data_IF_239170838906
#
_entry.id   IF_239170838906
#
_cell.length_a   1.000
_cell.length_b   1.000
_cell.length_c   1.000
_cell.angle_alpha   90.00
_cell.angle_beta   90.00
_cell.angle_gamma   90.00
#
_symmetry.space_group_name_H-M   'P 1'
#
loop_
_entity.id
_entity.type
_entity.pdbx_description
1 polymer ?
#
# COMPACT_ATOMS: atom_id res chain seq x y z
N UNK A 1 58.61 16.93 -16.23
CA UNK A 1 57.62 17.48 -17.79
C UNK A 1 56.64 16.50 -18.02
N UNK A 2 55.38 16.16 -17.36
CA UNK A 2 54.21 15.42 -18.20
C UNK A 2 53.05 16.29 -17.45
N UNK A 3 52.50 16.96 -18.34
CA UNK A 3 50.93 17.63 -17.77
C UNK A 3 49.93 16.83 -18.06
N UNK A 4 48.97 16.65 -17.14
CA UNK A 4 47.81 15.72 -16.95
C UNK A 4 46.98 17.12 -16.99
N UNK A 5 46.21 16.60 -18.06
CA UNK A 5 44.79 17.68 -18.51
C UNK A 5 43.81 17.14 -17.72
N UNK A 6 42.52 18.24 -17.33
CA UNK A 6 41.36 17.09 -16.81
C UNK A 6 40.36 16.94 -17.79
N UNK A 7 39.84 15.76 -17.61
CA UNK A 7 38.51 15.51 -18.53
C UNK A 7 37.60 15.93 -18.16
N UNK A 8 36.91 17.04 -19.08
CA UNK A 8 35.24 17.31 -18.73
C UNK A 8 34.28 16.17 -19.19
N UNK A 9 33.60 15.63 -18.40
CA UNK A 9 32.52 15.43 -18.19
C UNK A 9 31.41 16.50 -19.02
N UNK A 10 30.88 15.85 -19.89
CA UNK A 10 29.59 16.55 -21.09
C UNK A 10 28.57 16.39 -19.92
N UNK A 11 27.47 16.38 -19.62
CA UNK A 11 25.77 16.05 -19.65
C UNK A 11 25.26 17.08 -20.36
N UNK A 12 25.08 16.86 -21.82
CA UNK A 12 23.83 17.43 -22.39
C UNK A 12 22.90 17.05 -22.35
N UNK A 13 22.03 17.56 -21.92
CA UNK A 13 20.17 17.02 -22.45
C UNK A 13 19.49 18.12 -23.07
N UNK A 14 19.23 17.26 -24.32
CA UNK A 14 18.65 18.32 -25.15
C UNK A 14 17.18 18.22 -25.06
N UNK A 15 16.67 19.41 -24.84
CA UNK A 15 14.86 19.39 -24.76
C UNK A 15 14.96 20.09 -25.79
N UNK A 16 14.05 19.24 -27.21
CA UNK A 16 13.66 19.64 -28.41
C UNK A 16 11.95 20.49 -28.14
N UNK A 17 12.14 21.55 -27.45
CA UNK A 17 10.89 22.62 -28.83
C UNK A 17 11.34 24.09 -29.49
N UNK A 18 10.66 24.47 -30.22
CA UNK A 18 11.44 25.57 -30.54
C UNK A 18 11.25 27.10 -30.19
N UNK A 19 12.95 27.34 -30.00
CA UNK A 19 13.57 28.72 -29.22
C UNK A 19 13.52 29.24 -27.90
N UNK A 20 14.65 29.68 -27.65
CA UNK A 20 16.24 29.62 -28.16
C UNK A 20 16.87 29.00 -26.73
N UNK A 21 18.00 28.68 -26.76
CA UNK A 21 18.86 27.74 -26.03
C UNK A 21 18.63 28.75 -24.57
N UNK A 22 18.05 28.04 -23.37
CA UNK A 22 18.07 28.63 -22.13
C UNK A 22 19.09 27.83 -21.25
N UNK A 23 20.51 28.11 -21.50
CA UNK A 23 21.77 27.52 -20.30
C UNK A 23 21.64 27.86 -18.78
N UNK A 24 20.83 26.63 -18.18
CA UNK A 24 21.05 27.54 -16.60
C UNK A 24 22.37 26.74 -15.90
N UNK A 25 23.29 27.63 -15.34
CA UNK A 25 24.00 27.45 -14.89
C UNK A 25 24.14 26.87 -13.33
N UNK A 26 24.15 25.99 -12.54
CA UNK A 26 24.09 25.88 -10.93
C UNK A 26 25.08 26.57 -10.21
N UNK A 27 24.99 27.94 -9.22
CA UNK A 27 25.80 28.20 -8.56
C UNK A 27 26.65 27.50 -7.92
N UNK A 28 27.89 27.62 -8.05
CA UNK A 28 28.31 26.94 -6.87
C UNK A 28 29.22 28.20 -6.12
N UNK A 29 29.10 28.33 -4.64
CA UNK A 29 29.81 29.43 -3.96
C UNK A 29 31.19 29.20 -3.98
N UNK A 30 31.76 30.16 -4.73
CA UNK A 30 32.79 30.09 -3.84
C UNK A 30 33.71 31.54 -4.17
N UNK A 31 34.60 31.35 -3.26
CA UNK A 31 35.28 32.79 -3.07
C UNK A 31 36.52 33.24 -3.43
N UNK A 32 36.29 33.67 -4.51
CA UNK A 32 37.76 34.61 -5.40
C UNK A 32 37.03 35.55 -5.89
N UNK A 33 36.66 36.67 -6.37
CA UNK A 33 36.75 37.63 -7.24
C UNK A 33 37.51 37.61 -8.31
N UNK A 34 36.86 37.17 -9.60
CA UNK A 34 37.56 37.19 -10.67
C UNK A 34 36.52 38.69 -11.69
N UNK A 35 37.64 39.48 -11.92
CA UNK A 35 37.12 40.62 -13.29
C UNK A 35 37.19 39.80 -14.31
N UNK A 36 35.90 40.13 -14.89
CA UNK A 36 35.89 39.91 -16.19
C UNK A 36 34.84 40.83 -16.87
N UNK A 37 36.19 41.80 -17.67
CA UNK A 37 35.95 42.83 -18.75
C UNK A 37 34.93 42.11 -19.59
N UNK A 38 33.77 42.48 -19.46
CA UNK A 38 32.82 42.05 -20.68
C UNK A 38 32.55 43.37 -21.39
N UNK A 39 32.45 43.40 -22.90
CA UNK A 39 31.92 44.94 -23.12
C UNK A 39 30.59 44.86 -23.41
N UNK A 40 30.46 46.36 -24.13
CA UNK A 40 28.92 46.97 -23.26
C UNK A 40 27.66 46.63 -24.30
N UNK A 41 27.86 45.00 -24.86
CA UNK A 41 26.15 44.91 -25.32
C UNK A 41 25.30 43.54 -25.48
N UNK A 42 25.27 43.32 -23.98
CA UNK A 42 24.83 42.48 -23.72
C UNK A 42 23.81 42.83 -22.51
N UNK A 43 22.48 42.62 -23.04
CA UNK A 43 21.39 42.94 -22.18
C UNK A 43 21.35 41.63 -21.01
N UNK A 44 21.35 41.34 -20.43
CA UNK A 44 21.08 40.49 -19.31
C UNK A 44 19.45 40.94 -18.60
N UNK A 45 18.69 40.37 -19.11
CA UNK A 45 17.59 40.07 -17.86
C UNK A 45 17.54 39.42 -16.78
N UNK A 46 18.02 39.38 -15.75
CA UNK A 46 17.69 38.79 -14.71
C UNK A 46 16.03 38.45 -14.24
N UNK A 47 15.28 37.19 -15.04
CA UNK A 47 13.85 37.09 -14.55
C UNK A 47 14.22 35.80 -13.38
N UNK A 48 13.30 36.66 -12.23
CA UNK A 48 13.37 35.62 -11.15
C UNK A 48 12.68 34.58 -11.60
N UNK A 49 13.47 33.41 -11.27
CA UNK A 49 13.10 31.97 -11.32
C UNK A 49 12.52 31.69 -9.82
N UNK A 50 11.19 31.80 -9.94
CA UNK A 50 10.42 31.36 -8.67
C UNK A 50 10.60 29.69 -8.76
N UNK A 51 11.32 28.91 -7.55
CA UNK A 51 11.32 27.51 -8.01
C UNK A 51 9.97 27.45 -7.23
N UNK A 52 8.98 27.37 -8.03
CA UNK A 52 7.77 26.68 -7.41
C UNK A 52 8.14 25.04 -6.62
N UNK A 53 8.08 24.69 -5.37
CA UNK A 53 7.90 23.60 -5.16
C UNK A 53 7.02 22.81 -5.47
N UNK A 54 7.42 21.61 -5.44
CA UNK A 54 6.64 20.81 -6.17
C UNK A 54 5.97 20.21 -4.97
N UNK A 55 4.23 21.38 -4.72
CA UNK A 55 3.43 20.59 -3.93
C UNK A 55 3.82 19.42 -3.98
N UNK A 56 3.77 18.13 -3.01
CA UNK A 56 3.25 16.66 -3.22
C UNK A 56 1.59 16.70 -3.40
N UNK A 57 1.53 16.34 -4.64
CA UNK A 57 -0.16 16.27 -5.18
C UNK A 57 -0.43 15.54 -3.66
N UNK A 58 -1.05 15.72 -2.73
CA UNK A 58 -2.17 15.05 -1.88
C UNK A 58 -3.30 14.60 -2.93
N UNK A 59 -3.11 13.03 -2.69
CA UNK A 59 -4.18 12.62 -4.31
C UNK A 59 -5.54 12.51 -3.26
N UNK A 60 -6.02 13.87 -3.31
CA UNK A 60 -7.34 13.75 -3.32
C UNK A 60 -8.31 12.91 -4.32
N UNK A 61 -7.93 11.10 -4.09
CA UNK A 61 -8.52 10.56 -5.48
C UNK A 61 -10.22 10.94 -5.73
N UNK A 62 -10.93 11.81 -6.75
CA UNK A 62 -12.58 11.64 -6.77
C UNK A 62 -13.20 10.48 -6.43
N UNK A 63 -13.92 10.90 -5.36
CA UNK A 63 -14.65 9.88 -5.02
C UNK A 63 -14.98 8.45 -6.29
N UNK A 64 -14.52 7.63 -5.95
CA UNK A 64 -14.84 6.85 -6.84
C UNK A 64 -16.10 6.09 -6.74
N UNK A 65 -16.79 5.94 -7.46
CA UNK A 65 -18.28 5.80 -7.52
C UNK A 65 -18.54 3.85 -6.80
N UNK A 66 -18.57 3.83 -5.76
CA UNK A 66 -18.74 2.55 -5.56
C UNK A 66 -19.05 1.50 -6.25
N UNK A 67 -18.18 0.83 -6.05
CA UNK A 67 -17.72 -0.66 -6.35
C UNK A 67 -19.19 -1.91 -6.41
N UNK A 68 -19.79 -1.90 -7.46
CA UNK A 68 -20.83 -3.41 -7.53
C UNK A 68 -20.40 -4.94 -6.72
N UNK A 69 -20.30 -4.84 -5.82
CA UNK A 69 -19.82 -6.13 -5.23
C UNK A 69 -20.72 -7.21 -6.24
N UNK A 70 -19.97 -8.07 -6.66
CA UNK A 70 -20.38 -9.13 -7.46
C UNK A 70 -21.02 -10.30 -6.62
N UNK A 71 -21.75 -11.25 -6.47
CA UNK A 71 -22.00 -12.37 -5.95
C UNK A 71 -20.93 -13.12 -5.71
N UNK A 72 -20.76 -13.79 -4.56
CA UNK A 72 -19.39 -14.81 -4.31
C UNK A 72 -20.11 -16.21 -5.15
N UNK A 73 -19.04 -16.95 -5.81
CA UNK A 73 -19.50 -18.22 -6.54
C UNK A 73 -19.60 -19.28 -5.60
N UNK A 74 -20.45 -20.52 -5.66
CA UNK A 74 -20.42 -21.73 -5.10
C UNK A 74 -19.95 -22.64 -5.67
N UNK A 75 -20.08 -23.99 -5.30
CA UNK A 75 -20.13 -25.08 -5.59
C UNK A 75 -20.61 -25.62 -6.55
N UNK A 76 -21.93 -24.77 -7.27
CA UNK A 76 -22.83 -24.84 -8.77
C UNK A 76 -22.69 -23.98 -9.62
N UNK A 77 -21.67 -22.88 -9.33
CA UNK A 77 -21.04 -21.42 -10.18
C UNK A 77 -20.42 -22.12 -11.09
N UNK A 78 -20.43 -21.69 -12.33
CA UNK A 78 -19.02 -22.09 -13.36
C UNK A 78 -18.14 -20.97 -13.18
N UNK A 79 -16.73 -21.43 -13.91
CA UNK A 79 -16.19 -20.91 -13.79
C UNK A 79 -16.21 -19.79 -14.74
N UNK A 80 -15.23 -18.13 -14.50
CA UNK A 80 -15.19 -17.40 -15.40
C UNK A 80 -14.34 -18.49 -16.45
N UNK A 81 -14.44 -17.20 -17.36
CA UNK A 81 -13.07 -17.76 -18.61
C UNK A 81 -11.78 -17.71 -18.44
N UNK A 82 -11.06 -18.62 -18.28
CA UNK A 82 -9.81 -18.45 -17.31
C UNK A 82 -9.32 -18.41 -18.37
N UNK A 83 -7.68 -17.78 -18.07
CA UNK A 83 -6.52 -17.68 -18.73
C UNK A 83 -6.78 -17.04 -20.49
N UNK A 84 -7.72 -15.77 -20.30
CA UNK A 84 -7.81 -15.41 -21.50
C UNK A 84 -7.54 -14.45 -21.65
N UNK A 85 -6.37 -13.80 -20.52
CA UNK A 85 -5.29 -12.33 -20.97
C UNK A 85 -6.00 -11.29 -19.93
N UNK A 86 -7.17 -12.06 -19.24
CA UNK A 86 -7.99 -11.23 -18.04
C UNK A 86 -7.61 -11.25 -16.62
N UNK A 87 -6.75 -9.95 -16.02
CA UNK A 87 -6.32 -10.59 -14.69
C UNK A 87 -7.32 -10.47 -13.68
N UNK A 88 -7.22 -11.56 -12.91
CA UNK A 88 -8.95 -11.96 -11.89
C UNK A 88 -7.79 -12.10 -10.88
N UNK A 89 -8.31 -11.10 -9.58
CA UNK A 89 -8.50 -11.58 -7.85
C UNK A 89 -9.31 -11.97 -7.53
N UNK A 90 -9.18 -13.53 -6.94
CA UNK A 90 -9.74 -14.56 -6.42
C UNK A 90 -9.64 -14.03 -4.99
N UNK A 91 -10.80 -13.42 -4.56
CA UNK A 91 -10.97 -13.20 -2.91
C UNK A 91 -12.34 -14.07 -2.25
N UNK A 92 -12.15 -13.94 -1.40
CA UNK A 92 -13.44 -13.91 -0.42
C UNK A 92 -14.02 -12.30 1.08
N UNK A 93 -15.07 -12.01 0.71
CA UNK A 93 -15.48 -10.75 1.45
C UNK A 93 -15.09 -10.97 3.15
N UNK A 94 -15.01 -12.18 3.39
CA UNK A 94 -14.99 -12.48 4.78
C UNK A 94 -13.34 -12.63 5.24
N UNK A 95 -12.67 -12.70 4.18
CA UNK A 95 -10.99 -13.33 4.45
C UNK A 95 -10.31 -12.23 4.31
N UNK A 96 -9.48 -12.02 5.93
CA UNK A 96 -9.11 -10.65 6.12
C UNK A 96 -6.97 -10.91 5.15
N UNK A 97 -6.78 -12.19 4.94
CA UNK A 97 -6.05 -12.29 3.81
C UNK A 97 -5.94 -11.30 2.35
N UNK A 98 -7.25 -11.95 2.18
CA UNK A 98 -8.11 -11.50 0.46
C UNK A 98 -8.13 -10.07 0.39
N UNK A 99 -8.53 -9.46 1.82
CA UNK A 99 -9.13 -8.00 1.71
C UNK A 99 -7.17 -6.94 1.73
N UNK A 100 -6.40 -7.61 2.10
CA UNK A 100 -5.10 -7.10 1.64
C UNK A 100 -4.90 -7.06 0.21
N UNK A 101 -4.93 -7.79 -0.71
CA UNK A 101 -4.85 -7.44 -2.19
C UNK A 101 -6.09 -7.18 -2.83
N UNK A 102 -7.26 -7.12 -2.29
CA UNK A 102 -8.55 -6.06 -2.74
C UNK A 102 -7.76 -4.94 -1.95
N UNK A 103 -7.76 -4.38 -0.99
CA UNK A 103 -7.43 -2.90 -0.66
C UNK A 103 -6.33 -2.28 -1.52
N UNK A 104 -5.14 -3.15 -2.04
CA UNK A 104 -4.01 -2.85 -2.97
C UNK A 104 -4.58 -2.57 -4.01
N UNK A 105 -5.52 -3.39 -4.98
CA UNK A 105 -6.23 -3.73 -6.10
C UNK A 105 -6.40 -2.32 -6.37
N UNK A 106 -8.04 -2.11 -4.95
CA UNK A 106 -8.89 -0.59 -5.25
C UNK A 106 -7.98 0.85 -4.82
N UNK A 107 -6.92 0.85 -4.22
CA UNK A 107 -6.01 2.30 -3.38
C UNK A 107 -5.46 2.61 -4.71
N UNK A 108 -4.88 1.59 -5.58
CA UNK A 108 -4.42 1.43 -7.22
C UNK A 108 -4.66 1.86 -8.04
N UNK A 109 -6.59 1.90 -7.92
CA UNK A 109 -7.06 2.69 -9.09
C UNK A 109 -7.77 1.37 -10.21
N UNK A 110 -7.28 0.15 -9.92
CA UNK A 110 -7.02 -1.09 -10.94
C UNK A 110 -8.64 -1.91 -10.88
N UNK A 111 -9.81 -1.10 -10.62
CA UNK A 111 -11.38 -1.85 -10.85
C UNK A 111 -11.58 -2.14 -11.96
N UNK A 112 -10.92 -1.42 -12.97
CA UNK A 112 -11.03 -1.82 -14.56
C UNK A 112 -10.12 -3.12 -15.21
N UNK A 113 -9.00 -2.85 -14.49
CA UNK A 113 -7.82 -3.81 -14.65
C UNK A 113 -7.60 -5.16 -14.29
N UNK A 114 -8.03 -4.94 -13.26
CA UNK A 114 -8.17 -6.59 -12.29
C UNK A 114 -9.70 -7.14 -11.59
N UNK A 115 -9.93 -7.63 -12.82
CA UNK A 115 -11.64 -8.66 -12.48
C UNK A 115 -11.66 -9.20 -10.78
N UNK A 116 -12.79 -8.70 -10.39
CA UNK A 116 -12.89 -9.28 -8.76
C UNK A 116 -13.88 -10.65 -8.77
N UNK A 117 -13.29 -12.01 -8.09
CA UNK A 117 -13.79 -12.89 -8.61
C UNK A 117 -14.16 -13.40 -7.16
N UNK A 118 -15.23 -12.99 -6.46
CA UNK A 118 -15.69 -13.71 -5.25
C UNK A 118 -15.31 -14.90 -5.09
N UNK A 119 -15.39 -15.94 -4.08
CA UNK A 119 -15.51 -17.32 -3.85
C UNK A 119 -16.09 -17.40 -2.56
N UNK A 120 -17.70 -17.65 -2.20
CA UNK A 120 -17.69 -18.70 -0.74
C UNK A 120 -16.44 -19.38 -0.33
N UNK A 121 -16.04 -19.61 1.00
CA UNK A 121 -15.01 -20.38 2.06
C UNK A 121 -15.81 -21.55 2.13
N UNK A 122 -17.18 -21.44 2.51
CA UNK A 122 -17.89 -22.74 2.46
C UNK A 122 -18.74 -23.29 1.98
N UNK A 123 -18.85 -22.93 0.87
CA UNK A 123 -19.34 -23.72 -0.46
C UNK A 123 -18.41 -23.37 -1.64
N UNK A 124 -17.32 -23.64 -2.00
CA UNK A 124 -16.21 -23.71 -2.66
C UNK A 124 -16.62 -23.96 -4.19
N UNK A 125 -16.50 -23.90 -5.04
CA UNK A 125 -16.48 -24.45 -6.53
C UNK A 125 -15.02 -25.62 -6.78
N UNK A 126 -15.68 -26.89 -6.90
CA UNK A 126 -14.53 -27.49 -7.09
C UNK A 126 -13.27 -26.86 -8.40
N UNK A 127 -13.83 -26.41 -9.68
CA UNK A 127 -13.25 -25.63 -10.04
C UNK A 127 -11.75 -24.90 -9.97
N UNK A 128 -12.11 -24.39 -9.05
CA UNK A 128 -11.31 -23.29 -8.37
C UNK A 128 -9.90 -24.03 -7.96
N UNK A 129 -10.19 -25.00 -7.33
CA UNK A 129 -9.06 -26.20 -6.93
C UNK A 129 -7.74 -26.86 -8.06
N UNK A 130 -9.31 -27.19 -9.04
CA UNK A 130 -8.55 -28.17 -10.07
C UNK A 130 -8.19 -27.41 -11.25
N UNK A 131 -8.79 -26.26 -11.52
CA UNK A 131 -8.04 -25.68 -12.75
C UNK A 131 -7.30 -24.13 -12.57
N UNK A 132 -7.66 -23.62 -10.76
CA UNK A 132 -7.05 -22.40 -10.96
C UNK A 132 -6.10 -22.19 -9.97
N UNK A 133 -6.19 -22.87 -8.57
CA UNK A 133 -4.94 -22.55 -7.65
C UNK A 133 -5.32 -23.76 -6.87
N UNK A 134 -4.52 -24.64 -6.97
CA UNK A 134 -4.22 -26.00 -6.25
C UNK A 134 -4.10 -26.12 -4.83
N UNK A 135 -3.86 -25.11 -4.34
CA UNK A 135 -3.60 -24.60 -2.60
C UNK A 135 -4.86 -24.65 -2.30
N UNK A 136 -5.69 -23.98 -2.65
CA UNK A 136 -7.48 -23.60 -2.73
C UNK A 136 -7.47 -22.56 -1.38
N UNK A 137 -6.70 -21.84 -1.60
CA UNK A 137 -6.67 -20.48 -0.86
C UNK A 137 -6.84 -19.29 -1.55
N UNK A 138 -7.70 -18.36 -1.12
CA UNK A 138 -7.78 -16.95 -1.20
C UNK A 138 -6.69 -15.77 -0.72
N UNK A 139 -6.22 -15.04 -0.88
CA UNK A 139 -6.29 -14.14 -2.05
C UNK A 139 -5.49 -15.16 -3.67
N UNK A 140 -6.03 -14.92 -4.18
CA UNK A 140 -4.86 -15.42 -5.82
C UNK A 140 -5.12 -14.30 -6.66
N UNK A 141 -3.99 -14.06 -7.67
CA UNK A 141 -4.30 -13.18 -8.58
C UNK A 141 -4.10 -14.51 -9.71
N UNK A 142 -4.55 -14.16 -10.68
CA UNK A 142 -4.48 -14.52 -12.15
C UNK A 142 -4.41 -13.69 -12.61
N UNK A 143 -2.84 -13.65 -13.34
CA UNK A 143 -2.18 -12.79 -14.53
C UNK A 143 -1.46 -13.58 -15.27
N UNK A 144 -1.12 -12.82 -16.73
CA UNK A 144 0.01 -13.54 -17.87
C UNK A 144 0.07 -14.69 -17.53
N UNK A 145 -1.70 -15.57 -17.93
CA UNK A 145 -0.94 -17.31 -17.29
C UNK A 145 -0.75 -17.77 -16.51
N UNK A 146 -0.23 -16.99 -15.37
CA UNK A 146 0.18 -17.39 -14.11
C UNK A 146 -1.12 -17.47 -12.97
N UNK A 147 -0.79 -18.11 -12.30
CA UNK A 147 -1.70 -18.10 -10.62
C UNK A 147 -0.62 -17.67 -9.83
N UNK A 148 -0.97 -16.50 -8.64
CA UNK A 148 -0.04 -16.11 -7.70
C UNK A 148 -0.60 -16.17 -6.73
N UNK A 149 -0.63 -17.09 -5.07
CA UNK A 149 -0.98 -16.18 -4.11
C UNK A 149 -0.38 -15.73 -3.05
N UNK A 150 -0.29 -16.30 -1.67
CA UNK A 150 0.38 -15.08 -0.72
C UNK A 150 -0.05 -13.85 -0.52
N UNK A 151 -0.84 -13.28 0.20
CA UNK A 151 -1.49 -12.16 0.47
C UNK A 151 -0.93 -10.80 0.27
N UNK A 152 0.53 -10.94 1.01
CA UNK A 152 1.64 -10.43 1.21
C UNK A 152 2.63 -9.94 0.16
N UNK A 153 2.51 -11.03 -0.85
CA UNK A 153 3.77 -10.93 -1.79
C UNK A 153 2.33 -10.43 -2.79
N UNK A 154 1.35 -10.91 -2.95
CA UNK A 154 0.19 -10.07 -3.79
C UNK A 154 0.08 -8.56 -3.90
N UNK A 155 0.30 -8.27 -2.55
CA UNK A 155 0.70 -6.46 -2.14
C UNK A 155 1.83 -6.07 -3.38
N UNK A 156 2.92 -6.52 -3.29
CA UNK A 156 4.24 -6.48 -3.81
C UNK A 156 3.99 -6.08 -5.42
N UNK A 157 3.48 -7.66 -5.72
CA UNK A 157 3.07 -8.11 -7.05
C UNK A 157 2.25 -6.97 -7.90
N UNK A 158 1.22 -6.47 -7.36
CA UNK A 158 0.11 -5.68 -7.83
C UNK A 158 0.99 -4.54 -8.08
N UNK A 159 1.44 -4.32 -6.91
CA UNK A 159 2.74 -2.88 -6.43
C UNK A 159 3.48 -2.33 -8.08
N UNK A 160 3.99 -3.40 -8.26
CA UNK A 160 5.42 -3.66 -9.16
C UNK A 160 4.66 -3.63 -10.74
N UNK A 161 3.57 -4.56 -10.89
CA UNK A 161 3.14 -5.17 -12.37
C UNK A 161 2.22 -4.08 -12.94
N UNK A 162 1.12 -3.23 -11.66
CA UNK A 162 0.35 -2.26 -12.49
C UNK A 162 0.32 -0.95 -12.14
N UNK A 163 0.10 -0.30 -12.88
CA UNK A 163 -0.14 1.43 -13.02
C UNK A 163 -0.61 2.13 -11.69
N UNK A 164 -0.46 3.05 -11.13
CA UNK A 164 -1.14 3.85 -10.48
C UNK A 164 -0.24 3.89 -8.87
N UNK A 165 -0.87 4.64 -7.81
CA UNK A 165 0.44 5.34 -6.87
C UNK A 165 1.29 3.90 -6.73
N UNK A 166 2.48 4.59 -6.45
CA UNK A 166 3.55 3.45 -5.04
C UNK A 166 3.22 3.10 -4.31
N UNK A 167 2.85 2.09 -3.21
CA UNK A 167 2.40 1.82 -2.31
C UNK A 167 3.93 1.82 -1.27
N UNK A 168 5.65 1.85 -1.98
CA UNK A 168 6.15 1.90 -0.94
C UNK A 168 7.28 2.96 -1.96
N UNK A 169 7.62 3.57 -0.65
CA UNK A 169 8.35 5.41 -0.99
C UNK A 169 9.96 4.89 -1.44
N UNK A 170 10.93 5.10 -2.20
CA UNK A 170 12.02 5.52 -2.49
C UNK A 170 13.00 5.26 -0.89
N UNK A 171 12.58 5.80 0.01
CA UNK A 171 13.23 6.39 0.99
C UNK A 171 13.88 4.96 1.91
N UNK A 172 15.32 4.43 1.39
CA UNK A 172 15.75 3.10 1.90
C UNK A 172 15.22 2.79 3.26
N UNK A 173 15.66 3.70 4.56
CA UNK A 173 14.67 3.55 5.52
C UNK A 173 13.72 2.84 5.84
N UNK A 174 12.90 3.72 5.29
CA UNK A 174 11.22 3.45 5.03
C UNK A 174 11.31 2.21 4.24
N UNK A 175 12.00 2.00 3.59
CA UNK A 175 12.01 0.25 2.63
C UNK A 175 12.01 -0.74 3.77
N UNK A 176 13.55 -0.83 4.32
CA UNK A 176 13.84 -1.90 4.94
C UNK A 176 12.64 -1.61 6.67
N UNK A 177 12.31 -0.70 7.10
CA UNK A 177 10.49 -0.68 8.28
C UNK A 177 9.74 -0.97 7.81
N UNK A 178 9.67 -1.10 7.02
CA UNK A 178 8.09 -1.92 5.66
C UNK A 178 8.64 -2.96 6.02
N UNK A 179 9.83 -3.48 5.65
CA UNK A 179 9.91 -4.95 5.93
C UNK A 179 10.05 -5.52 6.80
N UNK A 180 10.59 -4.73 8.17
CA UNK A 180 10.82 -4.99 9.48
C UNK A 180 9.24 -5.54 10.02
N UNK A 181 8.29 -4.54 9.92
CA UNK A 181 6.70 -4.79 9.95
C UNK A 181 5.79 -5.79 9.36
N UNK A 182 6.37 -5.58 7.48
CA UNK A 182 5.51 -7.08 7.11
C UNK A 182 5.70 -8.15 7.47
N UNK A 183 7.41 -8.55 8.19
CA UNK A 183 7.55 -9.54 8.86
C UNK A 183 7.30 -9.56 10.43
N UNK A 184 6.98 -8.97 10.84
CA UNK A 184 6.19 -9.25 12.18
C UNK A 184 5.14 -9.42 11.94
N UNK A 185 4.00 -9.28 10.88
CA UNK A 185 2.74 -9.73 11.08
C UNK A 185 2.26 -11.64 10.97
N UNK A 186 3.32 -11.83 10.89
CA UNK A 186 3.22 -13.23 11.71
C UNK A 186 2.90 -13.68 12.80
N UNK A 187 3.97 -13.07 13.84
CA UNK A 187 3.81 -13.03 14.90
C UNK A 187 3.08 -12.31 15.35
N UNK A 188 2.37 -10.90 15.42
CA UNK A 188 1.13 -10.01 15.46
C UNK A 188 -0.03 -11.13 15.46
N UNK A 189 -0.02 -12.03 14.34
CA UNK A 189 -1.20 -12.26 13.86
C UNK A 189 -1.77 -13.77 15.16
N UNK A 190 -0.46 -14.63 15.18
CA UNK A 190 -0.20 -15.77 16.25
C UNK A 190 -0.59 -15.24 17.48
N UNK A 191 -0.18 -14.33 18.02
CA UNK A 191 -0.17 -14.22 19.91
C UNK A 191 -1.48 -13.37 19.25
N UNK A 192 -2.02 -12.80 18.85
CA UNK A 192 -3.66 -12.02 19.16
C UNK A 192 -4.87 -13.32 19.15
N UNK A 193 -4.52 -14.05 18.21
CA UNK A 193 -5.24 -14.98 17.83
C UNK A 193 -4.74 -15.64 19.06
N UNK A 194 -3.77 -15.98 19.62
CA UNK A 194 -3.58 -17.05 20.77
C UNK A 194 -4.18 -16.56 22.41
N UNK A 195 -4.53 -15.23 22.19
CA UNK A 195 -4.91 -14.20 23.44
C UNK A 195 -6.50 -14.60 23.23
N UNK A 196 -7.09 -14.84 22.39
CA UNK A 196 -8.57 -15.11 22.48
C UNK A 196 -8.84 -16.78 23.58
N UNK A 197 -8.20 -17.11 24.13
CA UNK A 197 -8.05 -18.23 24.89
C UNK A 197 -7.66 -18.31 26.35
N UNK A 198 -7.23 -17.03 26.33
CA UNK A 198 -6.04 -17.15 27.87
C UNK A 198 -6.94 -15.06 27.55
N UNK A 199 -5.42 -14.32 28.91
CA UNK A 199 -5.79 -13.25 29.07
C UNK A 199 -5.18 -11.92 27.97
N UNK A 200 -6.34 -11.78 27.20
CA UNK A 200 -6.41 -11.16 26.44
C UNK A 200 -5.79 -9.24 26.63
N UNK A 201 -5.89 -8.57 27.30
CA UNK A 201 -5.16 -7.60 27.96
C UNK A 201 -3.64 -7.63 27.83
N UNK A 202 -3.22 -9.19 28.86
CA UNK A 202 -2.10 -9.15 29.05
C UNK A 202 -0.95 -10.04 27.71
N UNK A 203 -2.15 -10.39 26.67
CA UNK A 203 -1.31 -11.04 25.33
C UNK A 203 -0.98 -10.49 24.50
N UNK A 204 -2.38 -9.87 23.91
CA UNK A 204 -2.41 -9.17 22.89
C UNK A 204 -2.34 -7.14 23.57
N UNK A 205 -2.02 -7.01 24.24
CA UNK A 205 -1.92 -5.74 25.06
C UNK A 205 -0.27 -5.24 24.18
N UNK A 206 0.95 -5.94 24.80
CA UNK A 206 2.34 -5.64 24.08
C UNK A 206 1.63 -5.38 22.28
N UNK A 207 1.46 -6.40 21.90
CA UNK A 207 1.54 -6.39 20.22
C UNK A 207 0.86 -4.97 19.89
N UNK A 208 0.07 -4.52 20.32
CA UNK A 208 -0.41 -3.07 19.76
C UNK A 208 0.00 -1.85 21.05
N UNK A 209 0.90 -2.13 21.54
CA UNK A 209 1.77 -1.18 21.87
C UNK A 209 3.04 -1.24 21.22
N UNK A 210 3.15 -2.36 20.44
CA UNK A 210 4.14 -2.30 19.34
C UNK A 210 3.74 -1.52 18.14
N UNK A 211 2.19 -2.14 18.07
CA UNK A 211 2.42 -0.39 16.66
C UNK A 211 2.19 0.44 17.15
N UNK A 212 1.29 0.90 18.30
CA UNK A 212 1.97 2.56 18.46
C UNK A 212 2.83 2.79 18.42
N UNK A 213 3.89 2.26 19.06
CA UNK A 213 5.13 2.51 18.65
C UNK A 213 5.84 3.27 16.94
N UNK A 214 5.54 1.82 16.45
CA UNK A 214 5.68 1.83 15.01
C UNK A 214 5.47 3.06 14.48
N UNK A 215 4.00 3.32 14.96
CA UNK A 215 3.59 4.53 14.27
C UNK A 215 3.96 6.15 14.64
N UNK A 216 5.14 5.83 15.73
CA UNK A 216 5.75 6.86 15.72
C UNK A 216 7.45 7.54 15.58
N UNK A 217 7.61 6.18 14.59
CA UNK A 217 9.31 6.21 13.85
C UNK A 217 8.64 7.24 12.74
N UNK A 218 7.96 7.59 11.95
CA UNK A 218 8.23 8.53 11.27
C UNK A 218 6.75 9.77 11.45
N UNK A 219 7.42 10.95 11.97
CA UNK A 219 6.33 12.03 12.49
C UNK A 219 5.62 12.70 11.36
N UNK A 220 5.93 12.46 9.97
CA UNK A 220 5.54 13.37 9.13
C UNK A 220 4.07 13.09 8.75
N UNK A 221 2.77 11.88 9.30
CA UNK A 221 1.86 11.59 9.14
C UNK A 221 1.19 10.71 9.95
N UNK A 222 0.23 9.55 9.65
CA UNK A 222 -0.53 9.30 10.63
C UNK A 222 -0.21 7.65 10.01
N UNK A 223 0.47 7.15 9.37
CA UNK A 223 0.70 6.19 8.96
C UNK A 223 1.67 5.93 9.23
N UNK A 224 1.99 4.03 8.95
CA UNK A 224 3.43 3.65 9.40
C UNK A 224 4.89 4.12 8.84
N UNK A 225 4.91 4.36 7.16
CA UNK A 225 5.60 5.51 7.02
C UNK A 225 5.48 6.81 6.43
N UNK A 226 4.43 7.57 7.36
CA UNK A 226 4.47 8.17 7.03
C UNK A 226 3.01 9.12 5.90
N UNK A 227 3.10 7.75 5.34
CA UNK A 227 2.28 8.14 4.07
C UNK A 227 1.66 6.41 3.83
N UNK A 228 0.34 6.27 3.15
CA UNK A 228 -0.84 5.02 3.35
C UNK A 228 0.10 4.20 2.34
N UNK A 229 0.68 3.32 2.68
CA UNK A 229 1.72 2.17 2.21
C UNK A 229 1.21 0.72 2.06
N UNK A 230 2.07 -0.35 1.54
CA UNK A 230 1.88 -1.65 1.51
C UNK A 230 2.13 -1.93 3.06
N UNK A 231 2.92 -1.28 4.03
CA UNK A 231 2.82 -1.42 5.62
C UNK A 231 1.58 -1.57 6.77
N UNK A 232 0.62 -0.31 6.02
CA UNK A 232 -0.53 0.23 6.31
C UNK A 232 -1.60 -1.11 6.21
N UNK A 233 -1.04 -1.51 4.07
CA UNK A 233 -2.31 -2.92 3.90
C UNK A 233 -2.23 -4.16 4.60
N UNK A 234 -0.67 -4.55 5.05
CA UNK A 234 -0.72 -5.69 5.89
C UNK A 234 -1.43 -5.56 7.29
N UNK A 235 -1.29 -4.29 7.95
CA UNK A 235 -2.57 -4.80 9.03
C UNK A 235 -3.79 -4.05 8.99
N UNK A 236 -4.07 -3.71 8.34
CA UNK A 236 -5.40 -2.63 7.91
C UNK A 236 -6.85 -3.47 8.15
N UNK A 237 -6.76 -4.88 7.59
CA UNK A 237 -7.46 -5.66 7.36
C UNK A 237 -7.64 -6.72 8.87
N UNK A 238 -6.25 -7.21 9.23
CA UNK A 238 -6.92 -7.47 10.78
C UNK A 238 -6.89 -6.91 11.67
N UNK A 239 -6.53 -5.41 12.16
CA UNK A 239 -7.06 -3.99 13.16
C UNK A 239 -8.71 -4.43 12.98
N UNK A 240 -9.08 -3.85 11.77
CA UNK A 240 -10.50 -3.75 11.18
C UNK A 240 -11.22 -5.08 12.58
N UNK A 241 -10.96 -6.47 11.91
CA UNK A 241 -11.78 -7.25 13.11
C UNK A 241 -10.77 -7.14 14.13
N UNK A 242 -10.15 -7.26 14.94
CA UNK A 242 -9.75 -7.22 15.87
C UNK A 242 -10.61 -6.56 16.81
N UNK A 243 -10.76 -5.03 16.28
CA UNK A 243 -10.92 -3.76 17.01
C UNK A 243 -12.56 -3.99 17.09
N UNK A 244 -13.50 -4.71 16.33
CA UNK A 244 -13.96 -4.99 16.36
C UNK A 244 -14.66 -6.61 17.22
N UNK A 245 -13.89 -7.49 17.17
CA UNK A 245 -14.20 -8.59 17.71
C UNK A 245 -13.55 -8.31 19.29
N UNK A 246 -12.34 -8.13 19.41
CA UNK A 246 -11.96 -7.65 21.04
C UNK A 246 -13.09 -6.65 21.82
N UNK A 247 -13.59 -6.01 21.37
CA UNK A 247 -14.81 -4.63 21.99
C UNK A 247 -15.66 -5.72 21.96
N UNK A 248 -15.98 -6.26 21.53
CA UNK A 248 -17.40 -6.66 21.42
C UNK A 248 -17.98 -8.27 22.48
N UNK A 249 -16.41 -8.74 22.27
CA UNK A 249 -16.72 -10.36 22.83
C UNK A 249 -15.82 -10.12 24.65
N UNK A 250 -14.66 -9.32 24.23
CA UNK A 250 -14.05 -9.64 25.61
C UNK A 250 -13.74 -7.87 26.38
N UNK A 251 -14.87 -6.93 25.84
CA UNK A 251 -14.95 -5.40 26.36
C UNK A 251 -13.29 -4.73 26.06
N UNK A 252 -12.22 -5.40 24.92
CA UNK A 252 -11.35 -4.94 25.25
C UNK A 252 -10.80 -3.71 24.42
N UNK A 253 -10.95 -2.46 24.47
CA UNK A 253 -10.51 -1.20 23.52
C UNK A 253 -9.32 -1.34 23.01
N UNK A 254 -8.63 -1.69 21.74
CA UNK A 254 -7.30 -1.98 21.16
C UNK A 254 -7.12 -0.68 21.03
N UNK A 255 -7.58 0.82 21.53
CA UNK A 255 -6.81 2.25 21.18
C UNK A 255 -6.89 2.60 22.27
N UNK A 256 -7.15 2.09 23.59
CA UNK A 256 -7.43 2.99 24.87
C UNK A 256 -5.47 2.69 25.17
N UNK A 257 -5.26 3.91 25.12
CA UNK A 257 -3.79 4.58 26.05
C UNK A 257 -3.10 4.15 24.62
N UNK A 258 -3.68 4.03 23.50
CA UNK A 258 -2.45 3.90 22.03
C UNK A 258 -3.63 5.35 21.21
N UNK A 259 -2.67 6.70 20.74
CA UNK A 259 -3.53 7.43 20.89
C UNK A 259 -2.94 7.67 19.10
N UNK A 260 -1.60 7.08 19.12
CA UNK A 260 -1.31 6.87 17.21
C UNK A 260 -2.13 5.74 16.17
N UNK A 261 -2.65 4.88 17.32
CA UNK A 261 -3.39 4.13 16.48
C UNK A 261 -4.60 3.97 16.44
N UNK A 262 -5.44 5.06 17.66
CA UNK A 262 -6.49 5.76 17.20
C UNK A 262 -6.63 6.20 15.94
N UNK A 263 -5.69 7.10 16.10
CA UNK A 263 -5.72 7.99 14.42
C UNK A 263 -5.56 7.13 13.70
N UNK A 264 -4.19 6.38 13.13
CA UNK A 264 -3.89 5.55 12.20
C UNK A 264 -5.50 4.94 11.48
N UNK A 265 -6.37 4.60 12.65
CA UNK A 265 -7.67 3.76 12.27
C UNK A 265 -8.46 4.71 11.52
N UNK A 266 -8.33 5.86 12.28
CA UNK A 266 -9.41 6.96 12.41
C UNK A 266 -9.06 7.50 10.30
N UNK A 267 -7.78 7.61 10.28
CA UNK A 267 -7.39 7.94 8.79
C UNK A 267 -7.47 7.27 7.65
N UNK A 268 -7.13 5.47 8.60
CA UNK A 268 -7.93 4.32 7.14
C UNK A 268 -9.36 4.45 6.86
N UNK A 269 -10.31 4.75 7.83
CA UNK A 269 -11.62 5.02 7.86
C UNK A 269 -11.84 6.23 6.30
N UNK A 270 -10.90 7.08 5.95
CA UNK A 270 -11.00 8.01 5.02
C UNK A 270 -10.76 7.83 3.67
N UNK A 271 -9.85 6.26 3.64
CA UNK A 271 -9.72 5.77 2.30
C UNK A 271 -10.28 4.80 1.63
N UNK A 272 -10.67 5.75 0.69
CA UNK A 272 -11.76 5.01 -0.10
C UNK A 272 -11.74 3.67 -0.82
N UNK A 273 -10.49 3.39 -1.20
CA UNK A 273 -10.33 1.90 -1.32
C UNK A 273 -10.33 0.83 0.04
N UNK A 274 -10.12 1.29 1.00
CA UNK A 274 -10.08 0.53 2.02
C UNK A 274 -11.31 0.57 2.63
N UNK A 275 -12.31 1.49 2.90
CA UNK A 275 -13.89 1.93 2.74
C UNK A 275 -14.64 0.57 2.12
N UNK A 276 -14.40 0.19 0.52
CA UNK A 276 -15.24 -0.42 -0.48
C UNK A 276 -14.82 -2.29 0.67
N UNK A 277 -13.42 -2.21 1.10
CA UNK A 277 -13.56 -3.45 1.39
C UNK A 277 -13.91 -4.11 2.72
N UNK A 278 -14.26 -3.36 3.58
CA UNK A 278 -14.92 -3.69 4.92
C UNK A 278 -15.65 -4.68 5.03
N UNK A 279 -15.08 -5.62 6.02
CA UNK A 279 -16.17 -6.50 6.63
C UNK A 279 -17.37 -6.15 7.12
N UNK A 280 -18.68 -7.06 7.23
CA UNK A 280 -19.58 -6.89 8.00
C UNK A 280 -19.44 -7.35 9.48
N UNK A 281 -19.65 -5.86 10.03
CA UNK A 281 -19.13 -6.47 11.74
C UNK A 281 -19.84 -7.82 12.52
N UNK A 282 -20.92 -7.51 12.21
CA UNK A 282 -21.83 -8.56 12.98
C UNK A 282 -21.14 -10.45 12.26
N UNK A 283 -20.88 -10.39 10.73
CA UNK A 283 -20.56 -11.78 10.31
C UNK A 283 -19.16 -11.61 11.02
N UNK A 284 -17.77 -10.74 10.96
CA UNK A 284 -16.68 -10.90 12.09
C UNK A 284 -16.99 -11.62 13.14
N UNK A 285 -17.97 -10.83 14.18
CA UNK A 285 -18.16 -11.46 15.27
C UNK A 285 -18.53 -12.95 15.20
N UNK A 286 -19.60 -13.49 14.39
CA UNK A 286 -20.12 -14.59 14.33
C UNK A 286 -19.12 -15.79 14.16
N UNK A 287 -18.46 -15.17 12.77
CA UNK A 287 -17.15 -16.28 12.01
C UNK A 287 -16.29 -16.37 13.17
N UNK A 288 -15.96 -15.26 14.10
CA UNK A 288 -14.24 -15.72 14.96
C UNK A 288 -15.11 -16.48 16.08
N UNK A 289 -16.00 -15.97 16.63
CA UNK A 289 -16.78 -16.89 17.89
C UNK A 289 -16.66 -18.22 17.17
N UNK A 290 -17.30 -18.43 16.08
CA UNK A 290 -17.43 -20.20 15.49
C UNK A 290 -16.15 -20.70 15.63
N UNK A 291 -15.28 -19.60 15.54
CA UNK A 291 -13.90 -20.55 14.84
C UNK A 291 -12.48 -20.46 15.92
N UNK A 292 -12.60 -19.72 16.76
CA UNK A 292 -11.66 -19.87 18.31
C UNK A 292 -12.43 -19.57 19.41
N UNK A 293 -13.30 -19.72 19.53
CA UNK A 293 -14.34 -20.69 21.14
C UNK A 293 -14.80 -21.42 21.02
#
# INVERSE_FOLDING_TARGET
>A
MTHLLPTFLNSSVLCSHQNPLIICYKSFNFPFHLIINISPKIFVSFGSCNYSQSKSATLMATPSAQEIRPPSLISTSEPPSLFDGTARLYISYICPFAQRAWITRNVKGLQDKIELVPIDLQNRPAWYKEKVYAQNKVPALEHNNKVIGESLDLIKYIDSNFEGPSLLPDDPEKQKFAEELVTYTDTFLKEIYGSFKGDVEKQAGPHFDYLEKALEKFNNGPFFLGQFSQADIAYASFIERFQIFLQEVFNYDITSGRPKLAKWIEELNKIDGYIQTKADPKKVVEIYKSRFM
#
